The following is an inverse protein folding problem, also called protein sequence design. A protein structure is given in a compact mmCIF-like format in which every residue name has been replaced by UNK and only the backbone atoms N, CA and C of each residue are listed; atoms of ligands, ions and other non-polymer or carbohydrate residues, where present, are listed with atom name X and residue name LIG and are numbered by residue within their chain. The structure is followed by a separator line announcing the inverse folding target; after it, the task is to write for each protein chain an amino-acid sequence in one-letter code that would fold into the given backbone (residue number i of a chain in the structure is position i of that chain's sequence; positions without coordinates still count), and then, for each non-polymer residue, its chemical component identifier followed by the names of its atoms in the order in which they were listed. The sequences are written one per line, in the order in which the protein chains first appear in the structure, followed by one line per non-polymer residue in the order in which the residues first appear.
data_IF_636748543691
#
_entry.id   IF_636748543691
#
_cell.length_a   1.000
_cell.length_b   1.000
_cell.length_c   1.000
_cell.angle_alpha   90.00
_cell.angle_beta   90.00
_cell.angle_gamma   90.00
#
_symmetry.space_group_name_H-M   'P 1'
#
loop_
_entity.id
_entity.type
_entity.pdbx_description
1 polymer ?
#
# COMPACT_ATOMS: atom_id res chain seq x y z
N UNK A 1 -9.97 3.30 -6.90
CA UNK A 1 -9.60 4.16 -5.89
C UNK A 1 -10.62 5.00 -5.32
N UNK A 2 -11.82 4.71 -5.35
CA UNK A 2 -13.61 5.29 -5.06
C UNK A 2 -13.81 5.01 -3.67
N UNK A 3 -13.30 3.64 -3.01
CA UNK A 3 -13.88 3.17 -1.64
C UNK A 3 -12.66 4.04 -0.70
N UNK A 4 -11.82 4.44 -0.91
CA UNK A 4 -10.86 5.72 -0.23
C UNK A 4 -11.37 7.03 -0.01
N UNK A 5 -12.36 7.36 -1.18
CA UNK A 5 -12.51 8.80 -1.54
C UNK A 5 -13.95 8.84 -0.74
N UNK A 6 -14.81 7.72 -1.11
CA UNK A 6 -16.10 7.97 -0.25
C UNK A 6 -16.08 7.69 1.37
N UNK A 7 -15.25 6.94 1.74
CA UNK A 7 -14.69 6.64 3.16
C UNK A 7 -13.84 8.19 3.97
N UNK A 8 -13.24 9.03 2.88
CA UNK A 8 -12.63 10.01 3.35
C UNK A 8 -13.77 11.09 3.72
N UNK A 9 -14.58 11.05 2.66
CA UNK A 9 -15.76 11.73 2.81
C UNK A 9 -17.08 11.49 3.82
N UNK A 10 -16.98 10.34 3.97
CA UNK A 10 -17.85 10.20 5.60
C UNK A 10 -17.25 10.41 6.26
N UNK A 11 -16.04 10.58 6.50
CA UNK A 11 -15.43 11.07 7.96
C UNK A 11 -14.91 12.67 7.72
N UNK A 12 -15.95 13.40 6.97
CA UNK A 12 -16.11 14.59 6.78
C UNK A 12 -14.96 15.42 6.11
N UNK A 13 -14.15 14.50 5.23
CA UNK A 13 -12.79 14.97 4.86
C UNK A 13 -13.38 15.43 3.08
N UNK A 14 -12.69 16.91 3.05
CA UNK A 14 -13.50 17.20 1.91
C UNK A 14 -12.13 18.27 1.31
N UNK A 15 -11.09 18.33 1.73
CA UNK A 15 -9.50 18.63 1.00
C UNK A 15 -9.54 20.14 1.19
N UNK A 16 -10.16 20.38 1.93
CA UNK A 16 -10.23 22.03 2.77
C UNK A 16 -8.61 22.45 2.88
N UNK A 17 -7.93 23.79 2.56
CA UNK A 17 -6.75 23.79 3.05
C UNK A 17 -6.73 23.82 4.30
N UNK A 18 -5.35 23.34 4.66
CA UNK A 18 -5.74 22.99 6.70
C UNK A 18 -6.28 21.82 6.92
N UNK A 19 -7.03 21.18 6.29
CA UNK A 19 -8.08 20.10 7.42
C UNK A 19 -7.22 19.04 7.14
N UNK A 20 -7.05 18.36 8.09
CA UNK A 20 -6.14 16.97 8.78
C UNK A 20 -7.02 15.95 8.17
N UNK A 21 -6.02 15.26 7.69
CA UNK A 21 -6.42 13.57 6.88
C UNK A 21 -6.92 12.91 8.41
N UNK A 22 -8.19 12.17 7.98
CA UNK A 22 -8.75 11.45 8.83
C UNK A 22 -7.75 10.15 9.34
N UNK A 23 -7.73 9.74 10.82
CA UNK A 23 -6.50 8.49 11.11
C UNK A 23 -7.51 7.62 9.94
N UNK A 24 -7.06 6.57 9.09
CA UNK A 24 -7.61 5.57 8.35
C UNK A 24 -7.11 4.16 9.59
N UNK A 25 -8.20 3.76 9.74
CA UNK A 25 -8.15 2.46 11.17
C UNK A 25 -7.57 1.48 9.57
N UNK A 26 -6.24 0.18 10.32
CA UNK A 26 -5.72 -0.61 9.81
C UNK A 26 -6.62 -1.70 9.02
N UNK A 27 -7.70 -1.92 9.76
CA UNK A 27 -8.87 -2.45 9.01
C UNK A 27 -9.47 -2.25 8.30
N UNK A 28 -9.36 -0.93 7.89
CA UNK A 28 -10.33 -0.66 7.10
C UNK A 28 -9.15 -1.01 5.66
N UNK A 29 -8.04 -0.05 5.82
CA UNK A 29 -6.95 -0.84 4.90
C UNK A 29 -6.64 -2.57 4.32
N UNK A 30 -7.10 -2.97 5.23
CA UNK A 30 -6.89 -4.48 5.41
C UNK A 30 -8.01 -4.88 3.96
N UNK A 31 -9.01 -4.91 4.45
CA UNK A 31 -10.50 -4.75 4.01
C UNK A 31 -10.20 -4.44 2.48
N UNK A 32 -9.79 -3.01 2.60
CA UNK A 32 -10.06 -2.22 1.26
C UNK A 32 -8.58 -2.92 0.16
N UNK A 33 -7.61 -3.46 0.42
CA UNK A 33 -6.56 -3.99 0.37
C UNK A 33 -6.88 -5.36 -0.83
N UNK A 34 -8.01 -6.72 0.52
CA UNK A 34 -8.25 -7.50 -0.23
C UNK A 34 -9.14 -7.46 -0.89
N UNK A 35 -10.08 -6.73 -1.27
CA UNK A 35 -10.84 -6.28 -2.31
C UNK A 35 -10.28 -5.70 -3.67
N UNK A 36 -8.86 -5.22 -3.82
CA UNK A 36 -8.46 -4.90 -5.02
C UNK A 36 -7.65 -6.04 -5.08
N UNK A 37 -7.21 -6.70 -3.97
CA UNK A 37 -6.28 -8.20 -4.23
C UNK A 37 -7.10 -9.01 -5.12
N UNK A 38 -8.49 -9.36 -4.65
CA UNK A 38 -9.60 -10.36 -5.09
C UNK A 38 -9.74 -9.93 -6.59
N UNK A 39 -9.72 -8.37 -7.03
CA UNK A 39 -10.16 -7.90 -8.50
C UNK A 39 -8.77 -8.06 -8.90
N UNK A 40 -8.03 -7.89 -8.46
CA UNK A 40 -6.53 -8.41 -9.19
C UNK A 40 -6.54 -9.93 -9.88
N UNK A 41 -6.54 -10.70 -9.19
CA UNK A 41 -6.41 -12.29 -9.10
C UNK A 41 -7.57 -13.09 -10.15
N UNK A 42 -9.20 -11.77 -10.13
CA UNK A 42 -9.91 -12.23 -10.56
C UNK A 42 -10.10 -11.64 -12.23
N UNK A 43 -9.73 -10.88 -12.29
CA UNK A 43 -9.20 -10.58 -13.58
C UNK A 43 -7.93 -10.81 -14.38
N UNK A 44 -6.83 -10.95 -13.72
CA UNK A 44 -5.42 -11.43 -14.15
C UNK A 44 -5.51 -13.17 -14.08
N UNK A 45 -6.47 -13.85 -13.44
CA UNK A 45 -5.97 -15.42 -13.47
C UNK A 45 -5.06 -15.55 -11.92
N UNK A 46 -4.14 -14.73 -11.80
CA UNK A 46 -2.44 -14.31 -11.08
C UNK A 46 -2.58 -14.60 -9.38
N UNK A 47 -2.35 -15.18 -9.02
CA UNK A 47 -2.23 -14.80 -7.35
C UNK A 47 -1.57 -13.45 -7.38
N UNK A 48 -2.54 -12.64 -6.46
CA UNK A 48 -1.52 -11.57 -6.07
C UNK A 48 -0.51 -12.12 -4.28
N UNK A 49 1.13 -11.45 -4.60
CA UNK A 49 1.93 -11.97 -3.53
C UNK A 49 2.23 -10.89 -3.17
N UNK A 50 1.59 -10.64 -1.89
CA UNK A 50 1.74 -9.09 -0.92
C UNK A 50 3.54 -9.41 -0.83
N UNK A 51 4.15 -8.61 -1.23
CA UNK A 51 5.36 -8.13 -1.07
C UNK A 51 5.66 -7.77 0.15
N UNK A 52 6.59 -8.15 1.02
CA UNK A 52 7.26 -8.40 2.75
C UNK A 52 7.34 -6.97 3.09
N UNK A 53 7.08 -6.25 3.35
CA UNK A 53 7.20 -4.88 3.66
C UNK A 53 7.76 -4.29 5.16
N UNK A 54 7.87 -5.15 5.68
CA UNK A 54 8.91 -5.12 6.98
C UNK A 54 10.62 -5.32 6.77
N UNK A 55 11.23 -5.98 5.67
CA UNK A 55 12.34 -6.05 4.91
C UNK A 55 12.93 -4.76 4.02
N UNK A 56 11.93 -3.54 3.54
CA UNK A 56 12.39 -3.25 2.46
C UNK A 56 13.54 -2.18 2.85
N UNK A 57 13.90 -1.71 4.22
CA UNK A 57 15.02 -1.05 4.75
C UNK A 57 16.48 -2.41 4.53
N UNK A 58 16.60 -3.58 4.66
CA UNK A 58 17.42 -4.41 4.39
C UNK A 58 17.62 -4.65 3.26
N UNK A 59 16.15 -5.21 2.23
CA UNK A 59 16.44 -5.21 0.91
C UNK A 59 17.39 -4.55 0.27
N UNK A 60 17.06 -2.86 0.46
CA UNK A 60 17.72 -1.65 -0.07
C UNK A 60 19.46 -1.71 0.12
N UNK A 61 19.80 -2.07 1.19
CA UNK A 61 20.59 -2.27 1.85
C UNK A 61 21.59 -3.35 1.36
N UNK A 62 21.13 -4.73 0.78
CA UNK A 62 21.67 -5.62 0.72
C UNK A 62 21.88 -5.54 -0.62
N UNK A 63 21.27 -4.88 -1.46
CA UNK A 63 21.32 -4.23 -2.87
C UNK A 63 21.90 -3.51 -3.17
N UNK A 64 22.52 -2.98 -2.36
CA UNK A 64 23.45 -1.71 -2.28
C UNK A 64 24.85 -2.13 -2.27
N UNK A 65 24.88 -2.98 -1.13
CA UNK A 65 26.34 -4.01 -0.72
C UNK A 65 26.59 -4.69 -1.58
N UNK A 66 25.54 -5.65 -2.43
CA UNK A 66 25.95 -6.64 -3.56
C UNK A 66 26.67 -5.63 -4.55
N UNK A 67 25.89 -4.62 -4.75
CA UNK A 67 26.44 -4.13 -6.20
C UNK A 67 27.84 -3.44 -5.79
N UNK A 68 27.95 -2.73 -4.37
CA UNK A 68 29.60 -2.14 -4.22
C UNK A 68 30.38 -3.51 -4.24
N UNK A 69 30.34 -4.48 -3.70
CA UNK A 69 30.90 -5.60 -3.89
C UNK A 69 31.30 -6.47 -5.25
N UNK A 70 30.24 -6.31 -5.80
CA UNK A 70 30.55 -6.54 -7.21
C UNK A 70 31.50 -5.57 -7.95
N UNK A 71 31.37 -4.39 -7.91
CA UNK A 71 32.54 -3.29 -8.60
C UNK A 71 34.29 -3.25 -7.72
N UNK A 72 34.42 -4.10 -6.67
CA UNK A 72 36.06 -4.31 -6.38
C UNK A 72 36.53 -5.79 -6.49
#
# INVERSE_FOLDING_TARGET
KEFVREWLMDQGFQGQNAQPVPHMPDAFVQQVSERYIELYESITGEIFVKSDAADVIKRIETNIMAFLDSRF
#
